data_IF_286462791160
#
_entry.id   IF_286462791160
#
_cell.length_a   1.000
_cell.length_b   1.000
_cell.length_c   1.000
_cell.angle_alpha   90.00
_cell.angle_beta   90.00
_cell.angle_gamma   90.00
#
_symmetry.space_group_name_H-M   'P 1'
#
loop_
_entity.id
_entity.type
_entity.pdbx_description
1 polymer ?
#
# COMPACT_ATOMS: atom_id res chain seq x y z
N UNK A 1 -20.03 18.90 -0.38
CA UNK A 1 -18.56 18.91 -1.06
C UNK A 1 -18.19 18.13 -0.32
N UNK A 2 -16.93 17.01 -0.86
CA UNK A 2 -16.32 16.02 -0.38
C UNK A 2 -15.59 16.95 0.83
N UNK A 3 -14.62 16.19 1.40
CA UNK A 3 -13.76 16.76 1.99
C UNK A 3 -12.09 16.70 1.40
N UNK A 4 -12.26 15.79 0.66
CA UNK A 4 -11.05 16.03 -0.63
C UNK A 4 -11.32 17.34 -1.72
N UNK A 5 -12.17 17.79 -2.17
CA UNK A 5 -12.30 19.16 -2.72
C UNK A 5 -11.85 20.44 -2.00
N UNK A 6 -12.58 20.04 -0.47
CA UNK A 6 -11.60 20.95 0.45
C UNK A 6 -10.34 21.73 0.53
N UNK A 7 -9.45 19.82 0.52
CA UNK A 7 -8.38 19.76 0.61
C UNK A 7 -7.40 20.07 -0.65
N UNK A 8 -7.97 19.74 -1.68
CA UNK A 8 -7.33 20.97 -3.06
C UNK A 8 -7.78 22.09 -3.31
N UNK A 9 -8.41 22.57 -2.30
CA UNK A 9 -9.27 24.24 -2.11
C UNK A 9 -7.60 24.77 -1.41
N UNK A 10 -7.43 24.52 -0.26
CA UNK A 10 -6.40 24.67 0.66
C UNK A 10 -5.00 24.50 -0.69
N UNK A 11 -4.33 23.48 -0.66
CA UNK A 11 -3.34 23.55 -1.62
C UNK A 11 -3.27 24.56 -2.63
N UNK A 12 -4.13 24.60 -3.23
CA UNK A 12 -4.59 25.69 -4.13
C UNK A 12 -4.28 26.50 -3.96
N UNK A 13 -5.06 26.93 -2.91
CA UNK A 13 -4.60 29.03 -1.98
C UNK A 13 -3.54 28.74 -1.44
N UNK A 14 -2.41 27.82 -0.40
CA UNK A 14 -1.46 27.65 -0.41
C UNK A 14 -0.66 27.95 -1.75
N UNK A 15 -0.60 27.34 -2.37
CA UNK A 15 0.64 27.61 -4.06
C UNK A 15 0.01 29.05 -4.54
N UNK A 16 -1.10 29.19 -4.63
CA UNK A 16 -1.47 30.93 -5.05
C UNK A 16 -0.72 31.85 -4.23
N UNK A 17 -0.90 32.09 -2.45
CA UNK A 17 -0.28 32.80 -2.25
C UNK A 17 1.25 32.63 -1.56
N UNK A 18 1.93 31.76 -1.94
CA UNK A 18 3.23 31.77 -2.59
C UNK A 18 3.41 31.94 -3.99
N UNK A 19 3.60 33.40 -4.19
CA UNK A 19 4.23 33.99 -5.65
C UNK A 19 4.46 33.35 -6.26
N UNK A 20 6.10 32.95 -5.32
CA UNK A 20 6.78 32.38 -6.30
C UNK A 20 7.22 31.16 -5.55
N UNK A 21 7.59 29.97 -6.14
CA UNK A 21 8.37 28.96 -5.51
C UNK A 21 9.17 28.95 -4.33
N UNK A 22 10.08 30.65 -4.44
CA UNK A 22 10.75 30.78 -3.60
C UNK A 22 10.76 30.35 -1.92
N UNK A 23 9.44 30.11 -1.28
CA UNK A 23 9.40 29.69 -0.11
C UNK A 23 9.96 28.25 0.15
N UNK A 24 9.24 27.22 -0.41
CA UNK A 24 9.44 26.14 -0.34
C UNK A 24 10.56 25.99 -0.97
N UNK A 25 11.47 26.37 -2.26
CA UNK A 25 12.49 25.93 -2.51
C UNK A 25 13.36 26.38 -1.52
N UNK A 26 13.39 27.86 -1.13
CA UNK A 26 14.48 28.10 0.13
C UNK A 26 14.25 27.32 1.52
N UNK A 27 13.12 26.70 1.82
CA UNK A 27 13.32 26.03 3.14
C UNK A 27 13.92 24.65 2.43
N UNK A 28 13.51 23.99 1.63
CA UNK A 28 14.35 22.76 0.94
C UNK A 28 15.61 22.90 1.09
N UNK A 29 16.50 24.15 0.61
CA UNK A 29 17.62 24.42 0.18
C UNK A 29 18.52 24.23 1.68
N UNK A 30 17.18 25.08 2.40
CA UNK A 30 18.23 24.98 3.84
C UNK A 30 18.91 23.71 4.51
N UNK A 31 17.11 22.68 4.25
CA UNK A 31 17.10 21.30 5.10
C UNK A 31 18.16 20.17 4.04
N UNK A 32 18.38 20.48 3.05
CA UNK A 32 19.21 19.45 1.59
C UNK A 32 20.92 20.09 2.54
N UNK A 33 21.13 21.31 2.76
CA UNK A 33 22.22 21.67 2.84
C UNK A 33 22.96 22.28 1.75
N UNK A 34 24.26 23.30 1.71
CA UNK A 34 24.68 23.92 1.10
C UNK A 34 25.26 23.36 -0.43
N UNK A 35 25.03 22.17 -0.26
CA UNK A 35 25.71 21.62 -1.11
C UNK A 35 24.73 20.97 -2.60
N UNK A 36 23.27 21.34 -1.82
CA UNK A 36 22.30 20.92 -3.04
C UNK A 36 22.31 21.85 -4.71
N UNK A 37 22.43 21.48 -5.49
CA UNK A 37 22.76 22.35 -6.82
C UNK A 37 21.29 22.47 -6.74
N UNK A 38 20.85 23.78 -7.72
CA UNK A 38 19.44 24.38 -7.85
C UNK A 38 18.51 23.63 -8.75
N UNK A 39 19.19 22.08 -9.44
CA UNK A 39 18.37 21.48 -10.18
C UNK A 39 17.42 20.59 -9.01
N UNK A 40 18.95 19.64 -7.79
CA UNK A 40 18.24 19.03 -7.06
C UNK A 40 17.39 19.48 -5.93
N UNK A 41 17.48 20.69 -5.88
CA UNK A 41 15.83 21.49 -5.31
C UNK A 41 14.97 21.90 -6.13
N UNK A 42 14.71 21.63 -7.23
CA UNK A 42 13.75 22.02 -8.02
C UNK A 42 13.00 20.72 -8.20
N UNK A 43 14.05 19.22 -8.23
CA UNK A 43 13.03 18.03 -8.34
C UNK A 43 12.45 17.95 -6.88
N UNK A 44 13.38 18.64 -5.99
CA UNK A 44 12.74 18.36 -4.82
C UNK A 44 11.00 19.13 -4.16
N UNK A 45 11.25 20.28 -4.96
CA UNK A 45 9.66 20.85 -5.12
C UNK A 45 8.88 20.27 -5.99
N UNK A 46 9.26 19.56 -6.47
CA UNK A 46 8.73 18.99 -7.72
C UNK A 46 7.85 17.84 -6.79
N UNK A 47 8.74 17.04 -6.14
CA UNK A 47 8.29 16.11 -6.10
C UNK A 47 7.50 16.01 -4.57
N UNK A 48 7.53 17.29 -3.49
CA UNK A 48 6.66 17.83 -2.43
C UNK A 48 5.78 18.05 -3.13
N UNK A 49 5.10 18.62 -4.39
CA UNK A 49 3.89 18.77 -4.85
C UNK A 49 3.34 17.87 -5.35
N UNK A 50 4.05 16.87 -5.95
CA UNK A 50 3.29 15.33 -6.29
C UNK A 50 2.70 14.82 -5.24
N UNK A 51 3.38 15.14 -3.90
CA UNK A 51 2.86 14.47 -2.86
C UNK A 51 1.08 15.20 -2.33
N UNK A 52 1.13 16.63 -2.12
CA UNK A 52 0.19 17.04 -2.11
C UNK A 52 -0.59 16.57 -3.13
N UNK A 53 -0.35 17.02 -3.87
CA UNK A 53 -1.84 16.90 -5.47
C UNK A 53 -2.34 15.10 -5.08
N UNK A 54 -1.15 14.34 -4.64
CA UNK A 54 -1.80 13.00 -4.73
C UNK A 54 -2.91 12.32 -3.08
N UNK A 55 -2.30 13.38 -2.30
CA UNK A 55 -3.35 12.74 -0.95
C UNK A 55 -4.76 12.63 -1.12
N UNK A 56 -5.14 13.78 -1.60
CA UNK A 56 -6.44 13.82 -1.75
C UNK A 56 -7.29 12.90 -3.12
N UNK A 57 -6.52 12.78 -3.91
CA UNK A 57 -6.93 11.39 -5.00
C UNK A 57 -6.42 10.25 -3.97
N UNK A 58 -5.79 9.91 -3.49
CA UNK A 58 -5.36 8.56 -2.70
C UNK A 58 -6.56 8.22 -1.79
N UNK A 59 -7.17 9.58 -1.37
CA UNK A 59 -8.18 9.49 -0.66
C UNK A 59 -9.69 8.77 -1.21
N UNK A 60 -9.93 9.95 -2.24
CA UNK A 60 -10.94 9.59 -3.10
C UNK A 60 -10.80 7.93 -3.80
N UNK A 61 -9.98 7.40 -4.09
CA UNK A 61 -9.63 5.97 -4.77
C UNK A 61 -9.69 5.14 -3.75
N UNK A 62 -9.43 5.40 -2.44
CA UNK A 62 -9.88 3.86 -0.82
C UNK A 62 -11.24 4.13 -1.05
N UNK A 63 -12.07 5.68 -0.74
CA UNK A 63 -13.33 5.41 -0.68
C UNK A 63 -13.58 4.77 -1.51
N UNK A 64 -13.32 4.70 -3.20
CA UNK A 64 -14.10 4.35 -4.36
C UNK A 64 -13.66 2.42 -3.71
N UNK A 65 -12.34 2.24 -3.60
CA UNK A 65 -12.05 0.89 -3.49
C UNK A 65 -13.00 0.08 -2.00
N UNK A 66 -12.96 0.47 -0.93
CA UNK A 66 -13.80 0.17 0.16
C UNK A 66 -14.95 0.60 -0.58
N UNK A 67 -15.58 1.07 -0.74
CA UNK A 67 -16.86 0.63 -1.38
C UNK A 67 -17.48 -0.05 -1.95
N UNK A 68 -16.77 -0.45 -2.85
CA UNK A 68 -16.89 -1.68 -4.23
C UNK A 68 -17.06 -2.94 -3.21
N UNK A 69 -16.15 -3.04 -2.16
CA UNK A 69 -15.55 -4.62 -1.11
C UNK A 69 -17.09 -4.31 -0.46
N UNK A 70 -17.57 -3.24 0.29
CA UNK A 70 -18.25 -3.18 1.18
C UNK A 70 -17.65 -2.95 2.74
N UNK A 71 -16.64 -2.16 2.22
CA UNK A 71 -16.04 -1.88 3.72
C UNK A 71 -16.04 -0.47 4.16
N UNK A 72 -16.75 0.32 3.37
CA UNK A 72 -16.74 1.94 3.38
C UNK A 72 -16.99 2.35 4.95
N UNK A 73 -17.51 1.61 5.65
CA UNK A 73 -18.13 2.00 7.09
C UNK A 73 -16.93 1.83 7.66
N UNK A 74 -16.13 0.76 7.48
CA UNK A 74 -14.71 0.46 8.44
C UNK A 74 -13.71 1.39 8.25
N UNK A 75 -13.48 1.86 6.73
CA UNK A 75 -12.39 2.72 6.52
C UNK A 75 -12.65 4.26 6.60
N UNK A 76 -13.99 4.59 6.35
CA UNK A 76 -13.97 6.24 6.75
C UNK A 76 -13.77 6.64 7.48
N UNK A 77 -13.54 5.93 8.90
CA UNK A 77 -13.25 7.17 10.09
C UNK A 77 -11.45 7.08 9.99
N UNK A 78 -11.03 6.21 9.32
CA UNK A 78 -9.89 6.65 9.00
C UNK A 78 -9.28 7.45 8.18
N UNK A 79 -9.99 7.57 6.90
CA UNK A 79 -10.14 8.66 5.44
C UNK A 79 -10.30 10.01 6.33
N UNK A 80 -11.39 10.17 7.16
CA UNK A 80 -11.87 11.42 7.42
C UNK A 80 -10.48 11.65 8.27
N UNK A 81 -10.25 11.10 9.29
CA UNK A 81 -9.16 11.12 10.17
C UNK A 81 -7.92 12.23 9.11
N UNK A 82 -7.41 11.14 7.83
CA UNK A 82 -6.53 11.90 7.24
C UNK A 82 -6.87 12.58 6.53
N UNK A 83 -8.07 13.16 6.58
CA UNK A 83 -8.76 14.46 5.84
C UNK A 83 -9.01 15.68 6.90
N UNK A 84 -8.91 15.31 8.35
CA UNK A 84 -8.81 16.85 8.85
C UNK A 84 -7.31 16.89 9.34
N UNK A 85 -6.74 16.37 9.29
CA UNK A 85 -5.09 16.49 9.32
C UNK A 85 -5.37 18.33 8.22
N UNK A 86 -5.77 18.66 7.02
CA UNK A 86 -6.31 19.65 6.13
C UNK A 86 -7.04 20.53 6.54
N UNK A 87 -8.13 20.06 7.27
CA UNK A 87 -9.29 20.63 7.46
C UNK A 87 -8.94 21.09 8.21
N UNK A 88 -8.57 20.99 9.31
CA UNK A 88 -9.20 21.19 11.40
C UNK A 88 -7.17 21.32 11.03
N UNK A 89 -6.14 22.36 10.94
CA UNK A 89 -4.72 21.34 11.13
C UNK A 89 -4.31 21.90 12.41
N UNK A 90 -3.58 20.85 12.89
CA UNK A 90 -3.02 21.02 13.98
C UNK A 90 -1.62 21.64 14.00
N UNK A 91 -1.31 22.65 13.59
CA UNK A 91 -0.76 23.66 12.90
C UNK A 91 0.85 23.61 13.62
N UNK A 92 1.91 22.12 13.33
CA UNK A 92 3.40 22.13 13.61
C UNK A 92 4.48 22.90 12.83
N UNK A 93 4.38 22.63 11.77
CA UNK A 93 4.63 23.67 10.63
C UNK A 93 3.74 25.05 10.35
N UNK A 94 4.20 26.24 10.92
CA UNK A 94 3.08 27.27 10.39
C UNK A 94 2.78 27.47 9.09
N UNK A 95 1.76 27.24 8.67
CA UNK A 95 1.47 27.54 7.26
C UNK A 95 1.74 28.84 6.82
N UNK A 96 1.42 29.61 7.69
CA UNK A 96 1.32 31.04 7.39
C UNK A 96 2.69 31.55 7.22
N UNK A 97 3.66 30.77 7.84
CA UNK A 97 5.57 31.27 7.88
C UNK A 97 6.02 30.43 6.71
N UNK A 98 5.75 29.29 6.57
CA UNK A 98 6.53 28.37 5.31
C UNK A 98 5.78 28.07 4.32
N UNK A 99 4.33 28.38 3.93
CA UNK A 99 3.86 28.18 2.53
C UNK A 99 3.39 26.74 2.75
N UNK A 100 3.58 26.69 1.33
CA UNK A 100 3.49 25.17 0.97
C UNK A 100 4.20 24.13 1.85
N UNK A 101 5.41 24.49 2.31
CA UNK A 101 6.04 23.51 3.26
C UNK A 101 5.17 23.09 4.26
N UNK A 102 4.70 24.07 5.03
CA UNK A 102 3.44 23.88 6.57
C UNK A 102 2.31 23.12 5.83
N UNK A 103 2.47 22.21 4.45
CA UNK A 103 1.12 21.32 4.40
C UNK A 103 1.79 20.10 4.22
N UNK A 104 3.55 19.57 4.75
CA UNK A 104 4.21 18.81 4.49
C UNK A 104 3.94 17.68 6.00
N UNK A 105 3.89 18.45 6.84
CA UNK A 105 3.28 17.63 7.99
C UNK A 105 2.23 17.04 7.63
N UNK A 106 0.89 17.28 6.99
CA UNK A 106 -0.30 16.87 6.77
C UNK A 106 -0.58 16.03 6.21
N UNK A 107 0.21 16.12 5.20
CA UNK A 107 0.73 15.15 4.00
C UNK A 107 1.02 14.14 4.75
N UNK A 108 2.20 13.98 5.59
CA UNK A 108 3.18 13.06 6.05
C UNK A 108 1.80 12.39 7.51
N UNK A 109 1.24 13.21 8.30
CA UNK A 109 0.12 11.93 8.75
C UNK A 109 -1.13 11.87 7.76
N UNK A 110 -1.65 12.17 6.58
CA UNK A 110 -2.31 11.51 6.12
C UNK A 110 -2.14 10.39 5.08
N UNK A 111 -0.43 10.35 4.92
CA UNK A 111 0.02 9.58 3.96
C UNK A 111 -0.20 8.20 4.98
N UNK A 112 0.28 8.44 6.57
CA UNK A 112 0.74 7.88 7.30
C UNK A 112 -0.53 6.71 7.52
N UNK A 113 -1.57 7.83 7.61
CA UNK A 113 -3.56 6.81 7.78
C UNK A 113 -3.99 6.31 6.79
N UNK A 114 -3.69 6.66 5.65
CA UNK A 114 -3.93 5.63 4.59
C UNK A 114 -2.70 4.91 4.76
N UNK A 115 -1.39 4.59 5.04
CA UNK A 115 -0.90 3.18 4.98
C UNK A 115 -1.54 2.29 5.85
N UNK A 116 -1.87 2.88 7.08
CA UNK A 116 -2.52 1.96 7.91
C UNK A 116 -3.94 1.25 7.18
N UNK A 117 -4.69 1.61 6.40
CA UNK A 117 -5.37 0.98 5.70
C UNK A 117 -5.12 0.09 4.83
N UNK A 118 -3.99 0.29 4.63
CA UNK A 118 -3.64 -0.74 3.04
C UNK A 118 -3.02 -1.98 4.34
N UNK A 119 -3.91 -3.05 4.58
CA UNK A 119 -3.55 -4.20 5.64
C UNK A 119 -3.32 -5.47 4.69
N UNK A 120 -1.53 -5.72 4.38
CA UNK A 120 -1.06 -6.46 3.69
C UNK A 120 -1.31 -7.91 4.17
N UNK A 121 -1.68 -9.19 3.33
CA UNK A 121 -1.32 -9.22 2.01
C UNK A 121 -2.29 -8.48 0.72
N UNK A 122 -3.51 -8.07 1.28
CA UNK A 122 -4.86 -7.74 0.40
C UNK A 122 -4.87 -6.35 0.36
N UNK A 123 -4.00 -5.60 -0.10
CA UNK A 123 -4.76 -3.65 0.02
C UNK A 123 -5.93 -3.01 -0.49
N UNK A 124 -6.36 -2.30 -0.09
CA UNK A 124 -7.29 -2.14 -1.22
C UNK A 124 -7.22 -1.36 -2.26
N UNK A 125 -5.82 -0.49 -2.05
CA UNK A 125 -5.32 -0.17 -3.32
C UNK A 125 -3.87 -0.70 -3.19
N UNK A 126 -3.63 -0.84 -4.48
CA UNK A 126 -1.64 -1.21 -4.56
C UNK A 126 -1.33 0.09 -4.78
N UNK A 127 -0.54 0.84 -3.61
CA UNK A 127 0.20 1.95 -3.96
C UNK A 127 1.84 1.83 -3.19
N UNK A 128 2.88 2.03 -3.59
CA UNK A 128 4.02 2.17 -3.55
C UNK A 128 4.25 3.71 -2.45
N UNK A 129 3.93 3.41 -1.34
CA UNK A 129 4.09 4.96 -0.68
C UNK A 129 5.57 5.25 0.20
N UNK A 130 6.57 4.01 0.29
CA UNK A 130 7.80 3.96 0.56
C UNK A 130 8.95 4.93 0.20
N UNK A 131 8.85 5.35 -1.18
CA UNK A 131 9.49 6.50 -1.53
C UNK A 131 9.50 8.03 -0.88
N UNK A 132 7.80 8.41 -0.85
CA UNK A 132 7.85 9.87 -0.54
C UNK A 132 7.75 9.86 1.18
N UNK A 133 7.84 8.60 1.55
CA UNK A 133 7.64 8.85 3.26
C UNK A 133 8.70 9.04 3.23
N UNK A 134 10.06 8.12 2.67
CA UNK A 134 11.00 8.68 3.27
C UNK A 134 11.52 10.10 2.83
N UNK A 135 11.14 10.46 1.64
CA UNK A 135 11.34 11.78 1.41
C UNK A 135 10.79 12.78 2.70
N UNK A 136 9.39 12.87 2.41
CA UNK A 136 9.43 13.59 3.91
C UNK A 136 9.76 13.15 5.01
N UNK A 137 10.49 12.62 5.61
CA UNK A 137 10.82 12.12 6.70
C UNK A 137 12.13 12.68 6.71
N UNK A 138 13.24 12.75 5.61
CA UNK A 138 14.33 13.62 5.31
C UNK A 138 13.90 15.31 5.56
N UNK A 139 13.32 15.82 4.87
CA UNK A 139 12.72 16.64 4.74
C UNK A 139 12.42 17.25 6.10
N UNK A 140 11.23 16.67 6.57
CA UNK A 140 10.85 17.24 7.67
C UNK A 140 11.60 17.24 9.03
N UNK A 141 12.86 16.84 9.23
CA UNK A 141 13.59 16.23 10.67
C UNK A 141 12.99 15.70 11.59
N UNK A 142 14.26 15.15 11.99
CA UNK A 142 13.76 14.56 13.38
C UNK A 142 13.51 14.77 14.45
N UNK A 143 13.34 16.06 14.60
CA UNK A 143 12.44 16.87 16.11
C UNK A 143 10.87 16.67 15.57
N UNK A 144 10.62 17.44 14.02
CA UNK A 144 9.19 17.17 13.71
C UNK A 144 8.58 16.10 13.88
N UNK A 145 9.64 15.22 13.12
CA UNK A 145 8.76 13.71 13.00
C UNK A 145 8.98 13.29 14.38
N UNK A 146 9.27 13.44 15.22
CA UNK A 146 9.56 12.74 16.48
C UNK A 146 8.04 12.76 17.03
N UNK A 147 7.45 14.23 16.99
CA UNK A 147 6.16 15.14 17.55
C UNK A 147 5.19 13.94 16.51
N UNK A 148 5.08 14.22 15.38
CA UNK A 148 4.56 13.66 14.38
C UNK A 148 3.44 12.11 14.77
N UNK A 149 4.96 11.71 15.22
CA UNK A 149 4.93 10.21 15.12
C UNK A 149 4.37 9.49 16.54
N UNK A 150 4.71 10.69 17.53
CA UNK A 150 3.95 11.23 18.80
C UNK A 150 2.13 10.76 18.54
N UNK A 151 1.97 11.76 17.87
CA UNK A 151 0.50 12.17 17.44
C UNK A 151 -0.28 10.86 16.52
N UNK A 152 0.47 10.84 15.87
CA UNK A 152 -0.03 9.16 15.26
C UNK A 152 -0.14 7.90 16.42
N UNK A 153 0.65 7.78 17.05
CA UNK A 153 0.33 6.60 17.65
C UNK A 153 -0.25 6.85 18.73
N UNK A 154 -0.86 8.28 19.05
CA UNK A 154 -2.09 8.77 19.96
C UNK A 154 -3.63 8.35 19.12
N UNK A 155 -3.17 8.63 17.87
CA UNK A 155 -4.37 8.90 16.82
C UNK A 155 -4.55 7.41 16.53
N UNK A 156 -3.88 6.64 16.08
CA UNK A 156 -4.17 5.18 15.86
C UNK A 156 -4.66 4.28 17.01
N UNK A 157 -4.11 4.83 18.04
CA UNK A 157 -4.93 3.93 19.29
C UNK A 157 -5.91 4.07 19.25
N UNK A 158 -6.73 5.40 18.93
CA UNK A 158 -8.22 5.76 18.91
C UNK A 158 -9.35 4.94 17.99
N UNK A 159 -8.73 5.00 16.59
CA UNK A 159 -8.79 4.54 15.37
C UNK A 159 -8.85 2.87 15.37
N UNK A 160 -8.05 2.19 15.91
CA UNK A 160 -8.24 0.84 16.01
C UNK A 160 -9.39 0.31 17.23
N UNK A 161 -9.56 0.86 18.23
CA UNK A 161 -10.35 0.93 18.96
C UNK A 161 -11.73 1.11 18.13
N UNK A 162 -11.86 1.86 17.43
CA UNK A 162 -13.20 2.51 16.81
C UNK A 162 -13.08 1.05 15.40
N UNK A 163 -12.01 0.60 14.70
CA UNK A 163 -12.25 -0.38 14.17
C UNK A 163 -12.61 -0.99 14.43
N UNK A 164 -12.09 -1.91 15.57
CA UNK A 164 -12.62 -2.73 16.51
C UNK A 164 -14.11 -3.20 16.44
N UNK A 165 -14.35 -1.84 17.28
CA UNK A 165 -15.96 -2.10 17.32
C UNK A 165 -16.71 -1.92 15.58
N UNK A 166 -16.59 -1.50 14.90
CA UNK A 166 -17.16 -1.80 13.85
C UNK A 166 -16.40 -3.31 13.34
N UNK A 167 -15.76 -3.68 13.40
CA UNK A 167 -15.35 -5.14 13.02
C UNK A 167 -16.14 -6.45 13.99
N UNK A 168 -16.34 -6.06 14.69
CA UNK A 168 -17.44 -7.16 16.19
C UNK A 168 -19.15 -6.84 15.82
N UNK A 169 -19.12 -5.69 15.15
CA UNK A 169 -20.22 -5.30 14.83
C UNK A 169 -20.66 -6.22 13.22
N UNK A 170 -19.80 -6.01 11.97
CA UNK A 170 -19.55 -7.22 10.97
C UNK A 170 -19.86 -8.29 11.01
N UNK A 171 -19.19 -8.72 11.93
CA UNK A 171 -19.21 -10.34 12.09
C UNK A 171 -20.22 -10.79 12.87
N UNK A 172 -20.77 -9.88 13.58
CA UNK A 172 -21.82 -10.08 13.85
C UNK A 172 -23.07 -10.26 12.97
N UNK A 173 -23.06 -9.30 12.09
CA UNK A 173 -24.20 -9.69 10.67
C UNK A 173 -23.82 -10.34 10.03
N UNK A 174 -22.58 -10.94 9.77
CA UNK A 174 -22.03 -11.98 8.92
C UNK A 174 -22.45 -13.70 9.80
N UNK A 175 -22.35 -13.73 10.80
CA UNK A 175 -22.57 -14.67 11.77
C UNK A 175 -24.52 -14.95 11.26
N UNK A 176 -25.63 -13.99 11.68
CA UNK A 176 -26.70 -14.05 11.21
C UNK A 176 -26.65 -14.68 9.78
N UNK A 177 -26.40 -14.39 8.90
CA UNK A 177 -25.95 -14.40 7.29
C UNK A 177 -26.29 -15.79 6.83
N UNK A 178 -24.53 -16.51 7.78
CA UNK A 178 -24.16 -17.91 7.55
C UNK A 178 -24.92 -18.54 8.40
N UNK A 179 -25.90 -18.53 9.22
CA UNK A 179 -26.91 -19.27 10.12
C UNK A 179 -28.06 -19.60 9.01
N UNK A 180 -28.50 -18.71 7.74
CA UNK A 180 -29.12 -18.95 6.57
C UNK A 180 -28.45 -19.51 5.75
N UNK A 181 -27.13 -20.16 6.05
CA UNK A 181 -27.17 -21.18 4.80
C UNK A 181 -27.19 -22.49 4.97
N UNK A 182 -27.96 -23.29 3.70
CA UNK A 182 -27.65 -24.79 4.29
C UNK A 182 -26.28 -25.11 3.90
N UNK A 183 -25.90 -26.63 4.46
CA UNK A 183 -24.49 -27.21 4.34
C UNK A 183 -24.53 -28.07 3.05
N UNK A 184 -24.02 -28.20 2.33
CA UNK A 184 -23.84 -28.85 1.09
C UNK A 184 -22.81 -30.80 1.31
N UNK A 185 -22.82 -31.25 0.98
CA UNK A 185 -22.46 -32.65 1.11
C UNK A 185 -20.99 -33.00 0.80
N UNK A 186 -20.16 -33.63 1.38
CA UNK A 186 -18.78 -34.04 0.77
C UNK A 186 -18.78 -35.25 -0.07
N UNK A 187 -18.51 -35.46 -1.14
CA UNK A 187 -17.70 -36.14 -2.23
C UNK A 187 -16.65 -37.04 -1.53
N UNK A 188 -16.88 -38.58 -1.91
CA UNK A 188 -15.98 -39.67 -1.38
C UNK A 188 -15.36 -39.90 -2.31
N UNK A 189 -13.68 -40.09 -1.80
CA UNK A 189 -12.45 -40.93 -2.72
C UNK A 189 -12.54 -42.08 -2.94
N UNK A 190 -11.97 -42.44 -4.44
CA UNK A 190 -11.78 -43.48 -5.03
C UNK A 190 -10.27 -44.27 -4.45
N UNK A 191 -10.09 -45.38 -4.32
CA UNK A 191 -9.05 -46.09 -3.84
C UNK A 191 -7.80 -46.25 -4.75
N UNK A 192 -6.59 -46.40 -4.75
CA UNK A 192 -5.04 -46.96 -5.45
C UNK A 192 -4.62 -48.29 -5.29
N UNK A 193 -3.82 -48.76 -6.30
CA UNK A 193 -3.29 -50.00 -6.28
C UNK A 193 -1.57 -49.60 -6.23
N UNK A 194 -0.89 -50.48 -5.69
CA UNK A 194 0.48 -50.67 -6.08
C UNK A 194 1.10 -51.90 -6.29
N UNK A 195 2.71 -52.24 -6.27
CA UNK A 195 3.76 -51.78 -6.78
C UNK A 195 4.76 -53.34 -7.15
N UNK A 196 5.06 -52.79 -8.66
CA UNK A 196 6.06 -53.77 -8.98
C UNK A 196 7.50 -53.06 -10.03
N UNK A 197 8.58 -53.14 -10.20
CA UNK A 197 9.19 -51.54 -9.52
C UNK A 197 9.53 -51.32 -11.10
N UNK A 198 9.43 -50.42 -11.70
CA UNK A 198 10.10 -49.94 -13.29
C UNK A 198 10.55 -48.68 -13.48
N UNK A 199 11.31 -48.53 -14.30
CA UNK A 199 11.84 -47.52 -14.90
C UNK A 199 10.72 -45.82 -14.74
N UNK A 200 10.69 -45.30 -14.15
CA UNK A 200 10.16 -43.87 -13.75
C UNK A 200 9.52 -43.23 -14.55
N UNK A 201 8.45 -43.72 -15.58
CA UNK A 201 7.55 -43.23 -16.54
C UNK A 201 7.57 -41.47 -16.40
N UNK A 202 7.24 -41.52 -14.98
CA UNK A 202 6.93 -39.67 -15.03
C UNK A 202 8.35 -39.36 -15.16
N UNK A 203 9.40 -39.30 -14.74
CA UNK A 203 11.05 -38.23 -15.42
C UNK A 203 11.88 -39.33 -16.35
N UNK A 204 11.12 -40.32 -16.89
CA UNK A 204 11.49 -41.07 -17.86
C UNK A 204 13.37 -41.45 -18.09
N UNK A 205 13.44 -41.50 -16.35
CA UNK A 205 14.38 -41.70 -16.11
C UNK A 205 15.60 -40.72 -15.43
N UNK A 206 14.67 -39.57 -15.86
CA UNK A 206 15.75 -38.55 -15.59
C UNK A 206 16.43 -38.42 -13.89
N UNK A 207 15.55 -38.59 -12.91
CA UNK A 207 15.46 -37.69 -11.58
C UNK A 207 15.19 -36.62 -11.12
N UNK A 208 15.00 -35.93 -12.13
CA UNK A 208 14.10 -34.49 -12.41
C UNK A 208 13.05 -34.34 -13.17
N UNK A 209 12.34 -33.66 -12.96
CA UNK A 209 10.94 -33.49 -13.49
C UNK A 209 11.08 -31.69 -13.74
N UNK A 210 10.22 -31.09 -15.17
CA UNK A 210 10.14 -29.91 -15.17
C UNK A 210 9.01 -29.51 -13.73
N UNK A 211 9.52 -28.41 -13.11
CA UNK A 211 8.29 -27.96 -12.09
C UNK A 211 6.90 -27.40 -12.36
N UNK A 212 6.15 -28.08 -12.06
CA UNK A 212 4.48 -27.87 -12.58
C UNK A 212 4.27 -26.68 -11.77
N UNK A 213 4.82 -25.94 -10.92
CA UNK A 213 4.20 -24.76 -10.67
C UNK A 213 5.13 -23.32 -10.83
N UNK A 214 5.96 -23.58 -11.78
CA UNK A 214 6.69 -22.38 -12.87
C UNK A 214 6.46 -23.00 -14.45
N UNK A 215 6.10 -23.77 -14.53
CA UNK A 215 5.93 -24.17 -16.00
C UNK A 215 7.81 -24.62 -16.31
N UNK A 216 8.83 -24.58 -15.66
CA UNK A 216 10.13 -24.96 -16.19
C UNK A 216 10.72 -23.23 -16.32
N UNK A 217 9.98 -22.46 -16.06
CA UNK A 217 10.81 -20.96 -16.34
C UNK A 217 11.59 -20.37 -14.78
N UNK A 218 10.85 -21.29 -13.97
CA UNK A 218 12.49 -20.88 -12.56
C UNK A 218 11.63 -19.50 -11.95
N UNK A 219 10.74 -18.73 -12.15
CA UNK A 219 9.68 -17.86 -11.83
C UNK A 219 8.40 -17.63 -12.07
N UNK A 220 7.59 -17.43 -11.03
CA UNK A 220 6.10 -17.06 -11.82
C UNK A 220 6.01 -15.18 -11.97
N UNK A 221 5.35 -15.30 -12.90
CA UNK A 221 5.10 -13.62 -13.57
C UNK A 221 3.89 -13.40 -12.85
N UNK A 222 3.45 -12.57 -12.14
CA UNK A 222 2.31 -12.07 -11.88
C UNK A 222 2.27 -10.65 -12.18
N UNK A 223 0.90 -10.19 -13.13
CA UNK A 223 0.30 -8.93 -13.60
C UNK A 223 -0.32 -8.51 -12.46
N UNK A 224 -0.48 -7.50 -12.59
CA UNK A 224 -1.44 -6.62 -11.54
C UNK A 224 -1.50 -5.42 -11.62
N UNK A 225 -2.82 -4.62 -11.41
CA UNK A 225 -3.16 -3.57 -11.33
C UNK A 225 -2.69 -2.66 -10.18
N UNK A 226 -1.55 -1.60 -10.34
CA UNK A 226 -1.53 -0.35 -9.41
C UNK A 226 -2.46 0.53 -9.19
N UNK A 227 -2.57 1.57 -8.45
CA UNK A 227 -2.36 3.01 -8.77
C UNK A 227 -1.13 3.60 -8.56
N UNK A 228 -0.58 4.57 -10.08
CA UNK A 228 0.23 5.34 -9.51
C UNK A 228 -0.01 7.24 -8.50
N UNK A 229 0.69 7.68 -8.60
CA UNK A 229 0.18 9.24 -7.68
C UNK A 229 -0.74 10.03 -8.01
N UNK A 230 -0.71 10.10 -9.25
CA UNK A 230 -1.95 10.83 -9.94
C UNK A 230 -3.62 10.04 -9.82
N UNK A 231 -3.55 8.40 -9.24
CA UNK A 231 -4.34 8.03 -9.32
C UNK A 231 -5.32 7.13 -10.47
N UNK A 232 -3.83 7.22 -11.54
CA UNK A 232 -4.31 6.01 -12.46
C UNK A 232 -3.78 4.52 -12.10
N UNK A 233 -4.74 3.79 -13.26
CA UNK A 233 -3.97 2.45 -13.08
C UNK A 233 -3.02 1.88 -13.79
N UNK A 234 -1.83 1.35 -13.49
CA UNK A 234 -0.88 1.42 -13.64
C UNK A 234 -0.65 -0.45 -13.86
N UNK A 235 -0.35 -1.12 -15.12
CA UNK A 235 -0.34 -2.73 -15.38
C UNK A 235 1.31 -2.70 -15.23
N UNK A 236 1.16 -3.66 -13.94
CA UNK A 236 3.00 -3.80 -13.19
C UNK A 236 2.73 -5.41 -13.51
N UNK A 237 4.13 -6.19 -14.04
CA UNK A 237 4.50 -6.98 -14.02
C UNK A 237 5.28 -7.47 -13.52
N UNK A 238 5.46 -8.56 -12.39
CA UNK A 238 6.82 -9.04 -11.36
C UNK A 238 6.45 -10.38 -11.88
N UNK A 239 8.19 -10.17 -11.70
CA UNK A 239 8.47 -11.51 -12.06
C UNK A 239 9.25 -12.14 -10.32
N UNK A 240 8.40 -12.96 -9.31
CA UNK A 240 8.94 -13.46 -8.04
C UNK A 240 9.68 -15.22 -8.43
N UNK A 241 11.12 -14.67 -8.17
CA UNK A 241 11.75 -16.36 -8.35
C UNK A 241 10.82 -17.89 -7.52
N UNK A 242 10.73 -18.86 -8.07
CA UNK A 242 9.90 -19.91 -7.83
C UNK A 242 11.03 -20.82 -6.89
N UNK A 243 10.30 -21.40 -5.89
CA UNK A 243 11.25 -22.20 -5.01
C UNK A 243 11.79 -23.67 -5.58
N UNK A 244 11.89 -23.43 -6.89
CA UNK A 244 12.51 -24.73 -7.22
C UNK A 244 14.01 -24.71 -8.16
N UNK A 245 14.61 -25.09 -8.12
CA UNK A 245 16.27 -25.26 -8.51
C UNK A 245 16.14 -24.59 -10.72
N UNK A 246 15.78 -23.47 -10.58
CA UNK A 246 15.95 -22.74 -11.98
C UNK A 246 14.90 -23.65 -12.75
N UNK A 247 14.09 -23.98 -12.39
CA UNK A 247 12.47 -24.80 -13.35
C UNK A 247 12.11 -25.91 -13.27
N UNK A 248 13.26 -26.61 -12.04
CA UNK A 248 13.33 -28.08 -11.95
C UNK A 248 13.30 -28.44 -10.71
N UNK A 249 12.03 -29.72 -10.34
CA UNK A 249 12.53 -30.06 -9.13
C UNK A 249 12.39 -31.85 -8.60
N UNK A 250 13.00 -32.59 -7.61
CA UNK A 250 13.31 -34.00 -7.68
C UNK A 250 11.90 -34.80 -7.90
N UNK A 251 11.99 -35.55 -9.08
CA UNK A 251 10.59 -36.51 -9.40
C UNK A 251 10.30 -37.50 -8.19
N UNK A 252 9.29 -37.11 -7.77
CA UNK A 252 8.32 -37.61 -6.41
C UNK A 252 8.32 -38.92 -6.86
N UNK A 253 8.17 -39.35 -7.71
CA UNK A 253 7.57 -40.69 -8.13
C UNK A 253 8.64 -41.85 -7.77
N UNK A 254 10.38 -41.54 -8.24
CA UNK A 254 10.98 -42.29 -8.08
C UNK A 254 12.18 -41.84 -7.21
N UNK A 255 11.70 -40.33 -6.30
CA UNK A 255 12.58 -39.89 -5.28
C UNK A 255 14.25 -39.36 -5.90
N UNK A 256 13.71 -38.90 -7.19
CA UNK A 256 15.28 -38.87 -7.60
C UNK A 256 16.38 -39.90 -8.25
N UNK A 257 16.19 -41.06 -7.95
CA UNK A 257 16.37 -42.25 -8.42
C UNK A 257 16.30 -42.56 -10.21
N UNK A 258 15.63 -42.00 -10.82
CA UNK A 258 15.12 -42.55 -12.20
C UNK A 258 14.55 -43.60 -12.29
N UNK A 259 13.73 -44.44 -10.92
CA UNK A 259 13.13 -45.82 -10.87
C UNK A 259 12.10 -45.85 -9.74
N UNK A 260 10.81 -46.06 -9.70
CA UNK A 260 9.77 -46.63 -9.26
C UNK A 260 9.93 -48.11 -8.54
#
# INVERSE_FOLDING_TARGET
MSQTAQIRAIIARHRAQGHDAAPLATALRSRMGSRATPAEVDEAVAFCREILDAVPVLIDRLREAAGRQGLAGLIEPMLAHAESYFVDPVDRLPETLLGELGLLDDAYLALNAIRMVQVEPDPLIRIDLGPPMTFLEQVLGESTLARLKAEMAASERLLLREAARWKAAADEQRRREAARRPAEAPLRPAPRPTPGRRMCTACSGLGSATCGACAGYGYHSSGYTRVDWQGNAEYVTERTPCSCSGGQVVCRSCGGSGYV
#
